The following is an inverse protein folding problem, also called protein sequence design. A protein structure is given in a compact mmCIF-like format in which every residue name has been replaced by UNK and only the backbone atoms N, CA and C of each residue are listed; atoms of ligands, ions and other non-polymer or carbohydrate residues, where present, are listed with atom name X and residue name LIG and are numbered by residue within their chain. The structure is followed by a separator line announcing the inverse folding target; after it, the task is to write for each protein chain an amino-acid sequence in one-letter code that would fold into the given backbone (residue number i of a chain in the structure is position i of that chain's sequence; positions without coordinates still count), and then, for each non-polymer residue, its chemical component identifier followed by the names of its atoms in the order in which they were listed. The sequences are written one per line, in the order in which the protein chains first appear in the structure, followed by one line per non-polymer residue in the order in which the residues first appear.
data_IF_905637878870
#
_entry.id   IF_905637878870
#
_cell.length_a   1.000
_cell.length_b   1.000
_cell.length_c   1.000
_cell.angle_alpha   90.00
_cell.angle_beta   90.00
_cell.angle_gamma   90.00
#
_symmetry.space_group_name_H-M   'P 1'
#
loop_
_entity.id
_entity.type
_entity.pdbx_description
1 polymer ?
#
# COMPACT_ATOMS: atom_id res chain seq x y z
N UNK A 1 11.64 -4.39 10.01
CA UNK A 1 10.22 -5.46 10.79
C UNK A 1 9.12 -4.26 10.31
N UNK A 2 8.01 -5.29 9.58
CA UNK A 2 6.81 -4.59 9.99
C UNK A 2 5.81 -4.89 10.67
N UNK A 3 4.56 -4.45 10.74
CA UNK A 3 3.38 -4.17 11.50
C UNK A 3 2.67 -4.09 11.07
N UNK A 4 1.24 -5.51 11.48
CA UNK A 4 0.09 -6.04 10.65
C UNK A 4 -0.65 -4.51 11.35
N UNK A 5 -1.48 -4.08 10.71
CA UNK A 5 -2.78 -2.76 11.62
C UNK A 5 -4.27 -3.66 10.60
N UNK A 6 -5.01 -3.11 11.43
CA UNK A 6 -6.59 -2.86 11.13
C UNK A 6 -6.67 -1.39 10.73
N UNK A 7 -7.83 -0.84 9.98
CA UNK A 7 -7.83 0.14 9.18
C UNK A 7 -9.14 0.03 8.16
N UNK A 8 -9.49 1.52 8.09
CA UNK A 8 -10.69 1.50 7.58
C UNK A 8 -10.57 2.03 5.40
N UNK A 9 -10.92 1.38 4.90
CA UNK A 9 -11.03 1.50 3.37
C UNK A 9 -11.67 3.00 3.20
N UNK A 10 -11.64 4.10 2.31
CA UNK A 10 -12.37 5.49 2.08
C UNK A 10 -13.67 5.26 2.47
N UNK A 11 -14.52 3.78 2.02
CA UNK A 11 -15.78 3.80 1.96
C UNK A 11 -16.36 3.43 3.21
N UNK A 12 -15.51 3.11 4.05
CA UNK A 12 -15.94 2.58 5.66
C UNK A 12 -15.65 1.08 5.78
N UNK A 13 -15.65 -0.04 4.81
CA UNK A 13 -15.03 -1.29 5.14
C UNK A 13 -13.95 -1.68 5.81
N UNK A 14 -13.61 -2.37 6.67
CA UNK A 14 -12.13 -2.74 7.49
C UNK A 14 -11.74 -3.66 6.68
N UNK A 15 -10.16 -3.34 6.31
CA UNK A 15 -9.18 -3.58 6.01
C UNK A 15 -8.04 -3.78 6.96
N UNK A 16 -6.90 -4.53 6.32
CA UNK A 16 -5.62 -4.59 6.65
C UNK A 16 -4.12 -4.15 6.38
N UNK A 17 -3.66 -3.55 6.67
CA UNK A 17 -2.05 -3.35 6.08
C UNK A 17 -1.49 -3.88 6.41
N UNK A 18 0.28 -4.00 6.11
CA UNK A 18 1.46 -4.03 6.68
C UNK A 18 2.08 -2.73 6.89
N UNK A 19 2.88 -1.64 7.94
CA UNK A 19 3.22 -0.56 8.37
C UNK A 19 4.63 -1.09 8.70
N UNK A 20 5.62 -0.16 8.75
CA UNK A 20 7.01 -0.01 8.54
C UNK A 20 7.14 1.41 9.03
N UNK A 21 8.04 2.03 10.00
CA UNK A 21 8.19 2.75 10.49
C UNK A 21 9.46 3.68 10.31
N UNK A 22 10.32 4.44 10.34
CA UNK A 22 11.67 5.29 9.87
C UNK A 22 12.29 5.24 11.23
N UNK A 23 13.54 4.99 11.03
CA UNK A 23 14.17 4.93 12.91
C UNK A 23 13.99 6.70 13.34
N UNK A 24 13.91 6.67 14.66
CA UNK A 24 13.64 8.27 15.20
C UNK A 24 12.67 8.83 15.27
N UNK A 25 12.40 10.19 15.81
CA UNK A 25 11.11 10.17 16.43
C UNK A 25 10.78 11.32 15.11
N UNK A 26 11.33 12.25 14.16
CA UNK A 26 10.96 12.98 13.09
C UNK A 26 10.19 13.00 12.30
N UNK A 27 9.20 13.18 11.89
CA UNK A 27 8.10 13.52 10.53
C UNK A 27 8.91 13.17 9.58
N UNK A 28 7.79 12.27 9.04
CA UNK A 28 8.50 11.49 7.57
C UNK A 28 7.41 11.38 6.74
N UNK A 29 8.19 11.60 5.14
CA UNK A 29 6.65 11.41 4.15
C UNK A 29 6.62 9.92 4.50
N UNK A 30 5.43 9.98 3.92
CA UNK A 30 4.56 8.33 3.52
C UNK A 30 4.54 8.11 2.02
N UNK A 31 4.52 6.73 2.38
CA UNK A 31 4.51 5.97 1.08
C UNK A 31 3.49 4.96 1.38
N UNK A 32 2.84 4.68 0.30
CA UNK A 32 1.73 3.64 0.36
C UNK A 32 2.23 2.55 -0.69
N UNK A 33 2.72 1.19 -0.63
CA UNK A 33 3.30 0.63 -1.50
C UNK A 33 2.07 -0.78 -2.10
N UNK A 34 1.91 -0.20 -3.00
CA UNK A 34 1.11 -1.20 -3.71
C UNK A 34 1.54 -3.03 -4.19
N UNK A 35 1.25 -3.88 -3.91
CA UNK A 35 1.14 -5.24 -3.69
C UNK A 35 1.56 -5.27 -5.49
N UNK A 36 2.11 -6.63 -5.64
CA UNK A 36 2.27 -7.74 -6.67
C UNK A 36 0.78 -8.72 -7.06
N UNK A 37 0.74 -9.35 -7.98
CA UNK A 37 -0.35 -10.14 -7.80
C UNK A 37 -0.13 -11.51 -6.97
N UNK A 38 1.05 -11.33 -5.97
CA UNK A 38 1.23 -12.46 -5.20
C UNK A 38 0.34 -12.08 -4.02
N UNK A 39 -0.01 -11.58 -3.80
CA UNK A 39 -0.20 -10.57 -2.62
C UNK A 39 0.99 -9.78 -1.76
N UNK A 40 0.12 -9.43 -0.58
CA UNK A 40 1.35 -9.10 0.49
C UNK A 40 2.05 -10.07 1.25
N UNK A 41 3.17 -10.39 0.26
CA UNK A 41 3.68 -11.65 1.05
C UNK A 41 5.17 -11.46 1.43
N UNK A 42 5.94 -12.20 2.09
CA UNK A 42 7.20 -11.48 2.42
C UNK A 42 8.08 -10.50 1.83
N UNK A 43 8.21 -11.00 0.76
CA UNK A 43 8.88 -9.68 -0.46
C UNK A 43 8.12 -8.24 0.09
N UNK A 44 6.93 -8.16 -0.34
CA UNK A 44 6.01 -7.14 -0.06
C UNK A 44 6.71 -6.67 1.21
N UNK A 45 6.73 -7.38 2.47
CA UNK A 45 7.05 -6.39 4.29
C UNK A 45 8.67 -6.98 3.59
N UNK A 46 9.37 -7.44 3.49
CA UNK A 46 11.29 -6.49 2.87
C UNK A 46 11.11 -5.36 2.31
N UNK A 47 10.44 -5.19 1.36
CA UNK A 47 10.72 -3.91 0.73
C UNK A 47 9.80 -2.65 1.80
N UNK A 48 8.93 -2.76 2.21
CA UNK A 48 8.05 -2.24 3.10
C UNK A 48 9.08 -1.81 4.14
N UNK A 49 9.88 -2.42 4.78
CA UNK A 49 11.34 -2.55 6.10
C UNK A 49 11.83 -1.69 5.17
N UNK A 50 12.64 -1.99 3.89
CA UNK A 50 13.61 -1.11 3.32
C UNK A 50 13.13 0.00 3.06
N UNK A 51 11.95 0.39 2.47
CA UNK A 51 11.68 1.98 2.27
C UNK A 51 11.73 2.59 3.52
N UNK A 52 11.45 1.96 4.80
CA UNK A 52 11.27 3.01 5.99
C UNK A 52 12.54 2.94 6.35
N UNK A 53 13.44 1.90 6.03
CA UNK A 53 15.29 2.21 6.27
C UNK A 53 15.49 3.38 5.39
N UNK A 54 14.60 3.64 4.58
CA UNK A 54 15.11 4.81 3.62
C UNK A 54 14.87 6.66 4.13
N UNK A 55 13.66 6.67 5.01
CA UNK A 55 13.55 7.43 5.85
C UNK A 55 11.86 7.58 5.76
N UNK A 56 11.17 6.71 5.07
CA UNK A 56 9.84 6.54 4.56
C UNK A 56 9.09 6.05 5.48
N UNK A 57 7.71 7.02 5.98
CA UNK A 57 6.49 6.00 6.92
C UNK A 57 5.90 5.18 5.98
N UNK A 58 5.68 3.84 5.84
CA UNK A 58 5.47 2.85 4.42
C UNK A 58 4.28 2.11 5.22
N UNK A 59 3.20 2.23 4.27
CA UNK A 59 1.71 1.11 4.51
C UNK A 59 1.69 0.41 3.37
N UNK A 60 1.65 -0.49 3.42
CA UNK A 60 1.07 -1.83 2.25
C UNK A 60 0.05 -2.39 2.59
N UNK A 61 -1.38 -1.78 2.09
CA UNK A 61 -2.47 -2.04 1.98
C UNK A 61 -2.82 -3.72 1.62
N UNK A 62 -3.35 -4.52 1.93
CA UNK A 62 -3.20 -5.74 1.48
C UNK A 62 -4.83 -6.02 0.87
N UNK A 63 -4.77 -6.07 -0.67
CA UNK A 63 -5.70 -6.03 -1.37
C UNK A 63 -6.52 -7.16 -1.70
N UNK A 64 -5.90 -8.42 -0.93
CA UNK A 64 -6.54 -9.56 -1.84
C UNK A 64 -6.71 -10.19 0.18
N UNK A 65 -7.44 -9.71 0.97
CA UNK A 65 -7.77 -10.28 2.25
C UNK A 65 -7.03 -11.12 2.99
N UNK A 66 -5.15 -10.78 3.11
CA UNK A 66 -4.44 -12.14 3.28
C UNK A 66 -4.27 -13.33 2.80
N UNK A 67 -5.05 -13.54 1.42
CA UNK A 67 -4.57 -14.20 0.75
C UNK A 67 -3.24 -14.00 0.18
N UNK A 68 -2.20 -15.03 -0.02
CA UNK A 68 -0.87 -14.84 -0.85
C UNK A 68 -0.59 -15.59 -1.75
N UNK A 69 0.52 -16.52 -3.04
CA UNK A 69 0.28 -17.31 -3.26
C UNK A 69 1.79 -17.85 -4.52
N UNK A 70 2.14 -18.34 -4.62
CA UNK A 70 3.27 -18.76 -5.76
C UNK A 70 3.08 -18.96 -6.68
N UNK A 71 1.68 -19.60 -7.00
CA UNK A 71 1.69 -20.24 -7.90
C UNK A 71 0.60 -19.18 -9.44
N UNK A 72 1.31 -19.29 -10.15
CA UNK A 72 1.17 -17.99 -11.18
C UNK A 72 -0.54 -18.40 -11.95
N UNK A 73 -0.82 -19.51 -11.47
CA UNK A 73 -2.58 -19.86 -12.14
C UNK A 73 -2.90 -19.32 -10.87
N UNK A 74 -3.38 -19.47 -9.73
CA UNK A 74 -3.75 -18.70 -8.68
C UNK A 74 -4.20 -16.82 -8.15
N UNK A 75 -2.34 -16.59 -8.62
CA UNK A 75 -2.47 -15.51 -8.87
C UNK A 75 -3.10 -15.12 -9.69
N UNK A 76 -3.05 -14.92 -11.19
CA UNK A 76 -3.94 -14.52 -11.85
C UNK A 76 -5.34 -14.65 -12.05
N UNK A 77 -5.49 -15.72 -11.38
CA UNK A 77 -7.33 -15.79 -10.63
C UNK A 77 -7.45 -14.59 -10.05
N UNK A 78 -6.60 -14.47 -8.47
CA UNK A 78 -6.69 -13.32 -7.60
C UNK A 78 -6.68 -11.54 -8.32
N UNK A 79 -5.86 -11.68 -9.65
CA UNK A 79 -5.87 -10.31 -9.52
C UNK A 79 -7.07 -10.19 -10.67
N UNK A 80 -8.07 -11.15 -11.64
CA UNK A 80 -8.56 -11.02 -12.19
C UNK A 80 -10.13 -10.81 -11.70
N UNK A 81 -10.24 -11.57 -10.32
CA UNK A 81 -10.97 -10.83 -9.39
C UNK A 81 -11.18 -9.64 -8.57
N UNK A 82 -10.14 -8.85 -8.50
CA UNK A 82 -9.15 -7.75 -8.21
C UNK A 82 -10.59 -6.91 -8.47
N UNK A 83 -10.92 -6.36 -7.65
CA UNK A 83 -12.11 -5.25 -8.36
C UNK A 83 -11.34 -3.68 -8.12
N UNK A 84 -11.45 -3.04 -9.17
CA UNK A 84 -10.19 -1.42 -9.43
C UNK A 84 -11.09 -0.66 -8.10
N UNK A 85 -12.04 -0.92 -8.46
CA UNK A 85 -13.08 0.75 -7.56
C UNK A 85 -12.29 -0.13 -6.02
N UNK A 86 -12.23 -0.94 -5.69
CA UNK A 86 -12.36 -1.67 -3.92
C UNK A 86 -10.81 -1.18 -3.88
N UNK A 87 -9.80 -1.63 -4.80
CA UNK A 87 -8.72 -1.70 -4.87
C UNK A 87 -7.75 -0.09 -4.37
N UNK A 88 -8.74 1.03 -5.13
CA UNK A 88 -8.34 2.68 -4.97
C UNK A 88 -9.05 2.88 -3.72
N UNK A 89 -10.47 2.58 -3.16
CA UNK A 89 -11.14 2.58 -2.27
C UNK A 89 -9.79 2.39 -0.51
N UNK A 90 -9.33 0.76 -1.12
CA UNK A 90 -8.37 0.66 0.22
C UNK A 90 -6.66 1.22 0.17
N UNK A 91 -6.66 1.65 -0.98
CA UNK A 91 -5.34 3.09 -1.40
C UNK A 91 -5.63 4.08 -0.54
N UNK A 92 -6.80 4.77 -0.71
CA UNK A 92 -7.58 5.69 -0.52
C UNK A 92 -7.69 5.58 1.00
N UNK A 93 -7.83 4.27 1.52
CA UNK A 93 -7.82 4.90 2.98
C UNK A 93 -6.39 4.54 3.91
N UNK A 94 -5.40 3.81 3.03
CA UNK A 94 -3.64 3.91 3.28
C UNK A 94 -3.48 5.63 3.18
N UNK A 95 -3.72 6.07 2.27
CA UNK A 95 -3.50 7.47 2.45
C UNK A 95 -3.89 8.43 3.02
N UNK A 96 -5.33 8.30 3.87
CA UNK A 96 -6.32 8.97 5.39
C UNK A 96 -5.14 8.02 6.22
N UNK A 97 -4.94 7.06 6.74
CA UNK A 97 -4.67 6.62 7.77
C UNK A 97 -2.58 6.96 7.93
N UNK A 98 -1.74 7.42 6.62
CA UNK A 98 -0.77 8.20 6.54
C UNK A 98 -0.79 9.53 7.22
N UNK A 99 -1.74 10.16 6.76
CA UNK A 99 -1.94 11.74 7.01
C UNK A 99 -2.40 11.84 7.95
N UNK A 100 -3.31 11.04 9.01
CA UNK A 100 -3.68 11.24 10.26
C UNK A 100 -2.59 10.71 11.23
N UNK A 101 -1.50 10.17 10.50
CA UNK A 101 -0.64 9.55 11.40
C UNK A 101 0.57 11.11 12.35
N UNK A 102 0.77 10.98 13.40
CA UNK A 102 2.11 11.67 13.29
C UNK A 102 2.64 11.84 12.98
N UNK A 103 3.31 10.78 12.86
CA UNK A 103 4.37 10.57 12.16
C UNK A 103 4.86 11.05 10.87
N UNK A 104 3.88 11.64 9.96
CA UNK A 104 3.83 11.57 8.68
C UNK A 104 3.86 13.12 8.58
N UNK A 105 4.86 14.00 7.47
CA UNK A 105 4.83 15.22 7.81
C UNK A 105 3.54 15.67 6.51
N UNK A 106 2.99 14.75 5.97
CA UNK A 106 1.50 15.51 5.08
C UNK A 106 1.58 14.95 3.95
N UNK A 107 3.10 14.64 3.43
CA UNK A 107 3.26 14.19 1.97
C UNK A 107 3.56 13.23 1.98
N UNK A 108 2.35 12.33 1.11
CA UNK A 108 2.20 10.95 0.49
C UNK A 108 2.56 10.77 -0.47
N UNK A 109 3.20 9.69 -1.52
CA UNK A 109 3.31 9.44 -2.76
C UNK A 109 2.74 7.72 -2.79
N UNK A 110 2.85 7.44 -4.00
CA UNK A 110 1.77 6.05 -3.89
C UNK A 110 2.57 4.99 -5.04
N UNK A 111 3.29 3.92 -4.75
CA UNK A 111 4.35 3.24 -5.71
C UNK A 111 3.78 1.78 -5.59
N UNK A 112 3.79 1.03 -6.90
CA UNK A 112 3.80 -0.56 -7.00
C UNK A 112 4.22 -0.88 -7.95
N UNK A 113 4.75 -2.39 -8.27
CA UNK A 113 5.25 -2.98 -9.07
C UNK A 113 4.37 -4.07 -10.02
N UNK A 114 4.10 -4.02 -11.53
CA UNK A 114 3.29 -4.75 -12.05
C UNK A 114 1.66 -4.54 -12.16
N UNK A 115 1.17 -5.23 -11.13
CA UNK A 115 -0.59 -5.08 -10.80
C UNK A 115 -0.04 -4.06 -9.92
N UNK A 116 0.54 -3.98 -9.40
CA UNK A 116 0.89 -2.92 -7.93
C UNK A 116 0.85 -1.32 -8.89
N UNK A 117 1.98 -1.35 -9.90
CA UNK A 117 1.95 -0.15 -10.93
C UNK A 117 0.80 0.22 -11.28
N UNK A 118 0.15 -0.42 -11.74
CA UNK A 118 -1.65 -0.11 -12.52
C UNK A 118 -2.21 0.49 -11.04
N UNK A 119 -2.58 -0.49 -9.95
CA UNK A 119 -3.18 0.09 -8.98
C UNK A 119 -2.90 1.66 -8.87
N UNK A 120 -1.14 1.85 -8.80
CA UNK A 120 -0.75 3.05 -8.34
C UNK A 120 -1.55 4.30 -9.34
N UNK A 121 -0.97 3.69 -10.58
CA UNK A 121 -1.68 4.96 -11.33
C UNK A 121 -3.29 4.98 -11.08
N UNK A 122 -3.94 3.85 -11.19
CA UNK A 122 -5.66 4.38 -11.08
C UNK A 122 -5.88 5.14 -9.51
N UNK A 123 -5.08 4.82 -8.73
CA UNK A 123 -5.59 5.39 -7.22
C UNK A 123 -4.64 7.44 -7.75
N UNK A 124 -4.11 7.59 -8.36
CA UNK A 124 -3.69 9.12 -9.20
C UNK A 124 -4.42 9.75 -8.82
N UNK A 125 -5.15 9.05 -9.79
CA UNK A 125 -6.70 9.64 -11.26
C UNK A 125 -7.68 9.67 -10.43
N UNK A 126 -8.28 9.13 -8.99
CA UNK A 126 -9.01 8.96 -8.21
C UNK A 126 -8.78 9.23 -6.62
N UNK A 127 -7.96 9.63 -5.94
CA UNK A 127 -7.11 9.27 -4.89
C UNK A 127 -6.75 11.39 -4.69
N UNK A 128 -7.88 12.09 -3.95
CA UNK A 128 -7.02 13.36 -3.72
C UNK A 128 -6.01 13.45 -3.37
N UNK A 129 -5.17 14.45 -2.77
CA UNK A 129 -4.39 14.52 -1.76
C UNK A 129 -2.92 13.92 -2.14
N UNK A 130 -2.59 13.16 -3.06
CA UNK A 130 -1.31 12.66 -3.33
C UNK A 130 -0.75 13.32 -3.87
N UNK A 131 1.22 13.48 -3.11
CA UNK A 131 2.03 14.38 -3.76
C UNK A 131 2.64 13.53 -4.76
N UNK A 132 2.88 12.64 -4.64
CA UNK A 132 3.47 11.83 -6.10
C UNK A 132 3.19 10.47 -6.04
N UNK A 133 3.35 9.67 -7.52
CA UNK A 133 2.72 8.79 -8.23
C UNK A 133 3.82 7.73 -8.67
N UNK A 134 4.59 6.86 -8.30
CA UNK A 134 5.28 5.90 -9.27
C UNK A 134 4.59 4.55 -9.64
N UNK A 135 5.02 4.27 -10.88
CA UNK A 135 4.82 2.16 -11.32
C UNK A 135 5.64 2.96 -12.07
N UNK A 136 5.91 0.93 -11.47
CA UNK A 136 6.97 0.05 -12.14
C UNK A 136 6.68 -0.95 -13.22
N UNK A 137 6.83 -1.37 -14.21
CA UNK A 137 6.40 -2.10 -14.97
C UNK A 137 7.37 -3.20 -14.85
#
# INVERSE_FOLDING_TARGET
MTKRVKLEARSGFEMQAEVAEPAGDARAPGVVLVQEWWGVNDHVKDLTTRLAGEGFLVIAPDLYDGKTTKDPAEAGALMQALDTARAVDQIAGAVAWLKASPRCSGKVGVTGFCMGGAMSFAAACHVPGLSDRKSVV
#
